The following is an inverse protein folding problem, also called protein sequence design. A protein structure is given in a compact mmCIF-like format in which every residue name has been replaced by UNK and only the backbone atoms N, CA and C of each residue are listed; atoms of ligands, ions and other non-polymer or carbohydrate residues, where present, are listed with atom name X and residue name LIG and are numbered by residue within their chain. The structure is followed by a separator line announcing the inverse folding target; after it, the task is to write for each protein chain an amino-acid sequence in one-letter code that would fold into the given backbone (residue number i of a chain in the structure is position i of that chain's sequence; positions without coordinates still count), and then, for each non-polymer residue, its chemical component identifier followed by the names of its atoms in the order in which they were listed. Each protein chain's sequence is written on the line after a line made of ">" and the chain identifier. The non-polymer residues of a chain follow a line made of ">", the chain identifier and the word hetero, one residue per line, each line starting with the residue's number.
data_IF_571682721709
#
_entry.id   IF_571682721709
#
_cell.length_a   1.000
_cell.length_b   1.000
_cell.length_c   1.000
_cell.angle_alpha   90.00
_cell.angle_beta   90.00
_cell.angle_gamma   90.00
#
_symmetry.space_group_name_H-M   'P 1'
#
loop_
_entity.id
_entity.type
_entity.pdbx_description
1 polymer ?
#
# COMPACT_ATOMS: atom_id res chain seq x y z
N UNK A 1 21.44 -27.77 -22.42
CA UNK A 1 19.73 -28.26 -21.46
C UNK A 1 19.48 -26.59 -21.29
N UNK A 2 18.93 -25.70 -21.82
CA UNK A 2 19.28 -24.32 -21.38
C UNK A 2 18.88 -23.46 -19.99
N UNK A 3 19.83 -22.86 -19.62
CA UNK A 3 19.90 -22.12 -18.69
C UNK A 3 18.77 -20.91 -18.79
N UNK A 4 18.50 -19.96 -20.32
CA UNK A 4 17.54 -19.33 -20.68
C UNK A 4 15.65 -19.28 -20.25
N UNK A 5 15.57 -20.70 -20.92
CA UNK A 5 14.18 -21.22 -20.77
C UNK A 5 13.77 -21.21 -19.21
N UNK A 6 14.89 -21.37 -18.23
CA UNK A 6 14.78 -21.65 -16.53
C UNK A 6 14.05 -20.07 -16.37
N UNK A 7 14.48 -18.85 -16.69
CA UNK A 7 14.54 -17.84 -16.38
C UNK A 7 13.19 -16.73 -16.51
N UNK A 8 12.31 -17.46 -17.68
CA UNK A 8 11.53 -16.79 -18.49
C UNK A 8 10.13 -17.50 -17.70
N UNK A 9 10.17 -18.48 -17.12
CA UNK A 9 9.35 -19.32 -16.01
C UNK A 9 9.15 -17.94 -14.37
N UNK A 10 10.37 -17.61 -14.27
CA UNK A 10 9.90 -16.62 -13.11
C UNK A 10 9.50 -15.56 -12.84
N UNK A 11 8.89 -14.82 -14.42
CA UNK A 11 8.30 -13.70 -14.69
C UNK A 11 6.61 -13.73 -14.27
N UNK A 12 5.81 -14.50 -13.86
CA UNK A 12 4.36 -14.75 -13.74
C UNK A 12 4.06 -14.61 -12.46
N UNK A 13 5.41 -14.09 -11.45
CA UNK A 13 5.52 -14.14 -10.12
C UNK A 13 3.75 -13.99 -9.26
N UNK A 14 2.86 -13.32 -9.64
CA UNK A 14 1.77 -13.00 -8.65
C UNK A 14 0.45 -13.75 -8.97
N UNK A 15 -0.06 -13.88 -8.13
CA UNK A 15 -1.28 -14.71 -8.36
C UNK A 15 -2.53 -13.74 -8.82
N UNK A 16 -3.22 -13.37 -9.58
CA UNK A 16 -4.95 -13.14 -10.15
C UNK A 16 -5.36 -13.00 -8.63
N UNK A 17 -5.87 -13.44 -7.70
CA UNK A 17 -6.10 -13.15 -6.49
C UNK A 17 -5.21 -12.01 -5.63
N UNK A 18 -4.03 -11.88 -5.29
CA UNK A 18 -3.02 -10.61 -5.22
C UNK A 18 -3.23 -9.82 -5.96
N UNK A 19 -3.46 -9.68 -7.43
CA UNK A 19 -3.61 -8.30 -8.24
C UNK A 19 -4.68 -7.87 -7.50
N UNK A 20 -5.88 -8.59 -7.69
CA UNK A 20 -7.32 -8.05 -7.72
C UNK A 20 -7.55 -8.00 -6.01
N UNK A 21 -6.63 -8.23 -4.96
CA UNK A 21 -6.85 -7.50 -3.49
C UNK A 21 -5.88 -6.57 -3.61
N UNK A 22 -4.77 -6.29 -4.20
CA UNK A 22 -4.30 -5.35 -4.47
C UNK A 22 -5.24 -4.01 -5.38
N UNK A 23 -5.51 -4.47 -6.40
CA UNK A 23 -6.21 -3.30 -6.85
C UNK A 23 -7.82 -2.84 -5.73
N UNK A 24 -8.19 -3.64 -5.14
CA UNK A 24 -8.76 -2.81 -3.87
C UNK A 24 -8.98 -2.39 -3.14
N UNK A 25 -7.30 -2.47 -2.68
CA UNK A 25 -7.27 -1.80 -1.68
C UNK A 25 -6.53 -0.42 -2.46
N UNK A 26 -5.93 -0.30 -2.97
CA UNK A 26 -5.86 0.95 -4.24
C UNK A 26 -7.17 1.79 -4.23
N UNK A 27 -8.22 1.10 -4.59
CA UNK A 27 -9.88 1.99 -5.00
C UNK A 27 -10.02 2.29 -3.38
N UNK A 28 -10.17 1.43 -2.72
CA UNK A 28 -10.30 1.89 -1.32
C UNK A 28 -9.20 2.93 -0.33
N UNK A 29 -8.35 2.87 -0.62
CA UNK A 29 -7.34 3.74 -0.08
C UNK A 29 -7.41 5.16 -1.53
N UNK A 30 -8.18 5.39 -2.58
CA UNK A 30 -8.30 6.44 -2.94
C UNK A 30 -9.25 6.92 -3.02
N UNK A 31 -10.49 6.22 -2.51
CA UNK A 31 -11.79 6.33 -2.25
C UNK A 31 -12.06 7.19 -0.80
N UNK A 32 -11.31 6.95 -0.08
CA UNK A 32 -10.85 7.45 1.06
C UNK A 32 -9.97 8.76 1.13
N UNK A 33 -9.06 8.60 1.05
CA UNK A 33 -8.45 10.30 0.36
C UNK A 33 -9.46 10.89 -0.20
N UNK A 34 -9.94 10.67 -1.47
CA UNK A 34 -10.87 11.23 -1.97
C UNK A 34 -12.12 11.98 -1.58
N UNK A 35 -12.36 11.25 -0.77
CA UNK A 35 -13.93 11.76 0.39
C UNK A 35 -13.56 12.52 1.57
N UNK A 36 -12.05 12.28 1.54
CA UNK A 36 -11.56 12.78 2.85
C UNK A 36 -11.36 14.83 2.33
N UNK A 37 -11.48 14.96 1.56
CA UNK A 37 -11.04 16.37 0.84
C UNK A 37 -12.59 16.95 0.93
N UNK A 38 -13.68 16.68 1.14
CA UNK A 38 -14.49 16.90 1.06
C UNK A 38 -15.69 16.94 2.34
N UNK A 39 -15.26 16.24 2.80
CA UNK A 39 -16.15 15.57 4.03
C UNK A 39 -16.13 16.92 5.35
N UNK A 40 -17.21 17.00 5.74
CA UNK A 40 -17.56 17.87 7.33
C UNK A 40 -18.03 16.70 8.06
N UNK A 41 -17.03 16.14 9.22
CA UNK A 41 -17.41 15.83 10.58
C UNK A 41 -18.58 16.37 11.28
N UNK A 42 -18.80 15.71 12.30
CA UNK A 42 -20.30 15.73 13.15
C UNK A 42 -19.83 17.23 14.23
N UNK A 43 -20.43 18.23 14.11
CA UNK A 43 -19.98 19.46 15.27
C UNK A 43 -20.75 19.60 16.09
N UNK A 44 -21.04 20.14 17.24
CA UNK A 44 -21.67 20.38 18.07
C UNK A 44 -23.21 21.44 17.39
N UNK A 45 -24.77 20.83 17.44
CA UNK A 45 -25.45 21.09 16.55
C UNK A 45 -25.44 21.24 15.39
N UNK A 46 -24.39 20.15 14.27
CA UNK A 46 -24.82 19.68 12.88
C UNK A 46 -24.23 18.10 13.45
N UNK A 47 -25.16 17.61 11.97
CA UNK A 47 -25.22 15.92 11.49
C UNK A 47 -23.58 16.12 10.75
N UNK A 48 -22.89 15.24 10.38
CA UNK A 48 -21.95 14.71 9.61
C UNK A 48 -22.79 15.07 8.35
N UNK A 49 -22.01 15.28 7.33
CA UNK A 49 -22.54 15.37 6.01
C UNK A 49 -22.57 14.20 5.19
N UNK A 50 -22.75 13.98 3.74
CA UNK A 50 -22.61 12.76 3.42
C UNK A 50 -21.44 12.52 3.24
N UNK A 51 -20.64 13.20 2.83
CA UNK A 51 -18.96 12.87 2.51
C UNK A 51 -18.49 12.18 3.57
N UNK A 52 -18.84 12.72 4.91
CA UNK A 52 -18.06 11.86 5.90
C UNK A 52 -18.88 10.91 6.24
N UNK A 53 -20.23 10.58 5.73
CA UNK A 53 -20.93 9.13 5.81
C UNK A 53 -20.63 7.93 5.03
N UNK A 54 -20.14 8.63 3.64
CA UNK A 54 -19.21 8.00 2.71
C UNK A 54 -17.68 7.57 3.46
N UNK A 55 -17.00 8.42 3.73
CA UNK A 55 -15.66 7.85 4.31
C UNK A 55 -16.17 6.99 5.38
N UNK A 56 -16.90 6.92 6.40
CA UNK A 56 -16.87 6.39 7.38
C UNK A 56 -17.56 4.75 6.96
N UNK A 57 -18.50 4.90 6.11
CA UNK A 57 -19.12 3.10 5.89
C UNK A 57 -17.86 2.79 4.81
N UNK A 58 -17.27 3.36 4.05
CA UNK A 58 -16.08 3.08 3.35
C UNK A 58 -15.21 2.40 3.67
N UNK A 59 -15.14 3.09 4.96
CA UNK A 59 -13.65 3.19 5.71
C UNK A 59 -13.99 1.66 6.47
N UNK A 60 -14.93 1.39 7.07
CA UNK A 60 -15.53 -0.23 7.01
C UNK A 60 -15.53 -0.95 6.46
N UNK A 61 -15.73 -0.68 4.77
CA UNK A 61 -15.69 -1.66 3.52
C UNK A 61 -14.13 -1.99 3.58
N UNK A 62 -12.87 -0.97 3.61
CA UNK A 62 -11.78 -0.79 3.78
C UNK A 62 -11.14 -1.80 4.25
N UNK A 63 -11.83 -1.46 5.97
CA UNK A 63 -11.38 -2.46 6.86
C UNK A 63 -11.21 -3.93 6.54
N UNK A 64 -12.34 -4.19 5.84
CA UNK A 64 -12.92 -5.45 5.77
C UNK A 64 -11.90 -5.97 5.02
N UNK A 65 -11.69 -5.12 3.37
CA UNK A 65 -10.60 -5.36 2.18
C UNK A 65 -9.52 -5.62 3.34
N UNK A 66 -9.04 -5.05 3.51
CA UNK A 66 -7.55 -5.11 4.42
C UNK A 66 -7.27 -6.06 5.54
N UNK A 67 -7.98 -6.84 6.22
CA UNK A 67 -8.50 -7.68 6.73
C UNK A 67 -7.96 -9.17 6.39
N UNK A 68 -9.05 -9.51 4.87
CA UNK A 68 -8.85 -10.00 3.78
C UNK A 68 -7.56 -10.59 3.51
N UNK A 69 -6.99 -9.22 2.97
CA UNK A 69 -5.50 -8.36 1.82
C UNK A 69 -4.50 -9.27 3.16
N UNK A 70 -4.72 -9.19 4.60
CA UNK A 70 -3.65 -9.22 5.75
C UNK A 70 -3.87 -11.29 5.70
N UNK A 71 -4.51 -11.64 5.57
CA UNK A 71 -5.50 -13.02 5.73
C UNK A 71 -5.11 -14.07 4.77
N UNK A 72 -4.85 -13.09 3.44
CA UNK A 72 -4.41 -13.79 1.83
C UNK A 72 -2.74 -13.54 2.25
N UNK A 73 -2.03 -12.77 3.05
CA UNK A 73 -0.32 -12.58 2.90
C UNK A 73 -0.21 -13.36 3.96
N UNK A 74 -0.89 -13.70 4.76
CA UNK A 74 0.04 -14.35 6.11
C UNK A 74 0.04 -16.38 5.33
N UNK A 75 -1.64 -16.76 4.73
CA UNK A 75 -1.52 -18.03 4.62
C UNK A 75 -1.20 -18.46 3.37
N UNK A 76 -0.89 -17.36 2.48
CA UNK A 76 -0.33 -17.96 1.36
C UNK A 76 1.05 -17.87 0.97
N UNK A 77 2.13 -19.08 1.14
CA UNK A 77 2.93 -19.40 0.85
C UNK A 77 3.75 -19.33 -0.60
N UNK A 78 4.49 -18.29 -0.84
CA UNK A 78 5.19 -18.31 -2.07
C UNK A 78 5.71 -16.73 -3.03
N UNK A 79 4.36 -16.07 -2.60
CA UNK A 79 4.41 -14.72 -3.81
C UNK A 79 5.73 -13.67 -3.23
N UNK A 80 4.92 -12.93 -2.66
CA UNK A 80 6.11 -11.85 -1.65
C UNK A 80 5.92 -12.29 -0.03
N UNK A 81 7.31 -12.96 0.22
CA UNK A 81 7.45 -13.26 1.51
C UNK A 81 7.03 -12.39 2.81
N UNK A 82 6.72 -11.89 3.79
CA UNK A 82 6.34 -11.03 4.51
C UNK A 82 7.59 -10.92 4.94
N UNK A 83 8.52 -11.68 5.56
CA UNK A 83 9.95 -11.17 5.42
C UNK A 83 10.53 -9.82 4.89
N UNK A 84 10.39 -10.01 3.19
CA UNK A 84 10.38 -8.01 2.43
C UNK A 84 9.77 -7.60 2.63
N UNK A 85 8.48 -7.60 2.68
CA UNK A 85 7.86 -6.63 2.76
C UNK A 85 8.05 -6.07 4.95
N UNK A 86 8.63 -6.41 5.67
CA UNK A 86 8.57 -6.35 7.02
C UNK A 86 10.55 -6.63 6.96
N UNK A 87 11.80 -5.62 6.57
CA UNK A 87 12.58 -6.23 6.42
C UNK A 87 13.72 -5.91 7.44
N UNK A 88 12.50 -4.99 8.07
CA UNK A 88 12.87 -4.06 9.96
C UNK A 88 13.42 -5.40 11.08
N UNK A 89 13.67 -6.71 10.96
CA UNK A 89 13.82 -7.77 11.93
C UNK A 89 14.91 -8.26 11.27
N UNK A 90 15.58 -7.98 10.47
CA UNK A 90 16.80 -8.73 9.76
C UNK A 90 17.54 -7.94 9.10
N UNK A 91 18.92 -7.69 9.74
CA UNK A 91 20.53 -7.46 9.31
C UNK A 91 20.63 -7.36 7.76
N UNK A 92 20.05 -9.14 7.21
CA UNK A 92 20.53 -9.28 5.67
C UNK A 92 19.34 -8.20 5.27
N UNK A 93 18.27 -8.38 5.28
CA UNK A 93 17.40 -7.65 4.54
C UNK A 93 17.61 -5.91 4.71
N UNK A 94 17.89 -5.56 5.88
CA UNK A 94 18.13 -4.25 6.04
C UNK A 94 19.42 -3.98 5.04
N UNK A 95 20.44 -4.67 5.20
CA UNK A 95 21.65 -4.58 3.94
C UNK A 95 21.17 -4.66 2.53
N UNK A 96 20.45 -5.47 2.30
CA UNK A 96 19.78 -5.77 0.90
C UNK A 96 19.04 -4.19 0.33
N UNK A 97 18.24 -3.93 1.25
CA UNK A 97 17.68 -2.39 1.32
C UNK A 97 18.29 -1.49 1.14
N UNK A 98 19.12 -1.38 1.82
CA UNK A 98 20.22 -0.37 1.61
C UNK A 98 20.99 -0.15 0.07
N UNK A 99 21.32 -1.57 -0.19
CA UNK A 99 22.29 -2.05 -1.30
C UNK A 99 21.38 -1.32 -2.41
N UNK A 100 20.32 -2.00 -2.59
CA UNK A 100 19.25 -1.52 -3.74
C UNK A 100 18.89 -0.29 -3.86
N UNK A 101 18.30 0.40 -2.80
CA UNK A 101 18.84 1.86 -2.28
C UNK A 101 19.76 2.88 -2.52
N UNK A 102 21.10 2.40 -2.36
CA UNK A 102 22.18 2.76 -3.29
C UNK A 102 22.29 3.25 -5.03
N UNK A 103 21.82 1.91 -5.52
CA UNK A 103 21.75 1.67 -6.69
C UNK A 103 20.80 2.08 -7.30
N UNK A 104 19.36 2.76 -6.80
CA UNK A 104 18.43 3.24 -7.23
C UNK A 104 18.87 4.97 -7.28
N UNK A 105 19.93 5.45 -6.32
CA UNK A 105 20.45 6.90 -6.20
C UNK A 105 21.92 6.81 -7.50
N UNK A 106 22.24 5.79 -7.40
CA UNK A 106 23.39 5.99 -8.53
C UNK A 106 23.11 5.64 -10.12
N UNK A 107 22.02 5.11 -10.05
CA UNK A 107 21.24 5.15 -11.65
C UNK A 107 20.71 6.35 -11.93
N UNK A 108 19.66 6.76 -10.46
CA UNK A 108 19.16 8.33 -10.98
C UNK A 108 20.02 9.38 -10.93
N UNK A 109 20.97 9.39 -10.66
CA UNK A 109 22.76 10.73 -10.56
C UNK A 109 22.88 9.96 -12.12
N UNK A 110 22.92 8.98 -12.75
CA UNK A 110 23.14 9.05 -14.18
C UNK A 110 22.10 9.07 -14.98
N UNK A 111 20.73 9.42 -14.75
CA UNK A 111 19.38 9.88 -15.53
C UNK A 111 19.26 8.55 -16.02
N UNK A 112 18.92 7.34 -15.25
CA UNK A 112 18.38 6.52 -15.69
C UNK A 112 17.70 5.68 -14.88
N UNK A 113 16.54 5.14 -14.90
CA UNK A 113 15.60 3.80 -13.90
C UNK A 113 16.38 3.15 -13.76
N UNK A 114 16.38 2.38 -12.51
CA UNK A 114 16.81 0.94 -12.33
C UNK A 114 15.74 0.25 -12.84
N UNK A 115 16.09 -0.94 -13.41
CA UNK A 115 14.66 -1.55 -14.17
C UNK A 115 13.68 -1.88 -12.51
N UNK A 116 12.03 -1.86 -13.42
CA UNK A 116 11.40 -2.47 -12.27
C UNK A 116 10.92 -3.72 -12.17
N UNK A 117 11.75 -4.21 -11.28
CA UNK A 117 11.63 -6.01 -10.63
C UNK A 117 11.59 -6.05 -9.33
N UNK A 118 10.91 -6.91 -9.14
CA UNK A 118 10.66 -7.25 -7.36
C UNK A 118 11.99 -7.37 -6.75
N UNK A 119 12.10 -5.45 -6.37
CA UNK A 119 13.61 -5.67 -5.70
C UNK A 119 13.21 -5.24 -3.85
N UNK A 120 14.13 -5.56 -3.45
CA UNK A 120 13.77 -5.39 -1.80
C UNK A 120 13.53 -4.25 -1.16
N UNK A 121 14.24 -2.84 -1.73
CA UNK A 121 13.23 -1.48 -1.40
C UNK A 121 11.89 -1.27 -1.66
N UNK A 122 11.48 -1.94 -3.43
CA UNK A 122 10.24 -1.92 -3.70
C UNK A 122 9.52 -2.41 -2.84
N UNK A 123 9.56 -3.86 -2.43
CA UNK A 123 9.21 -4.72 -1.71
C UNK A 123 8.90 -3.69 0.09
N UNK A 124 9.80 -3.65 0.48
CA UNK A 124 9.93 -2.54 1.97
C UNK A 124 9.28 -1.56 1.84
N UNK A 125 8.99 -0.40 0.95
CA UNK A 125 7.93 0.71 0.54
C UNK A 125 6.54 -0.03 0.25
N UNK A 126 6.66 -1.18 -0.39
CA UNK A 126 5.02 -1.62 0.12
C UNK A 126 4.44 -2.43 1.45
N UNK A 127 5.38 -2.55 2.09
CA UNK A 127 4.84 -3.37 3.30
C UNK A 127 5.16 -1.58 4.13
N UNK A 128 5.51 -0.56 3.86
CA UNK A 128 5.26 0.79 4.94
C UNK A 128 4.01 1.43 4.77
N UNK A 129 3.88 0.88 2.90
CA UNK A 129 2.37 1.33 2.85
C UNK A 129 1.07 0.82 3.54
N UNK A 130 1.65 -0.77 3.51
CA UNK A 130 0.78 -1.30 3.98
C UNK A 130 0.13 -1.72 5.31
N UNK A 131 1.59 -1.00 6.32
CA UNK A 131 1.18 -0.46 7.89
C UNK A 131 0.44 0.60 7.85
N UNK A 132 0.83 1.47 6.93
CA UNK A 132 0.47 2.81 6.94
C UNK A 132 -1.00 3.07 7.13
N UNK A 133 -1.24 1.70 6.19
CA UNK A 133 -3.29 1.71 5.45
C UNK A 133 -3.16 1.24 7.36
N UNK A 134 -2.83 0.24 7.81
CA UNK A 134 -3.48 -0.53 8.89
C UNK A 134 -3.61 0.11 10.19
N UNK A 135 -2.49 1.42 10.26
CA UNK A 135 -2.64 1.78 11.30
C UNK A 135 -3.81 3.17 11.29
N UNK A 136 -4.07 3.97 10.28
CA UNK A 136 -5.17 4.41 9.50
C UNK A 136 -6.23 3.97 9.45
N UNK A 137 -6.86 2.24 9.50
CA UNK A 137 -7.94 1.97 9.29
C UNK A 137 -8.20 1.59 10.81
N UNK A 138 -7.25 1.05 11.98
CA UNK A 138 -7.45 0.96 13.55
C UNK A 138 -8.22 2.09 13.82
N UNK A 139 -7.14 3.13 13.90
CA UNK A 139 -7.50 4.97 14.25
C UNK A 139 -9.01 5.52 14.10
N UNK A 140 -9.09 5.34 12.44
CA UNK A 140 -10.37 5.42 11.98
C UNK A 140 -11.87 4.55 12.95
N UNK A 141 -11.88 3.05 12.88
CA UNK A 141 -12.71 2.31 13.16
C UNK A 141 -12.97 1.76 15.03
N UNK A 142 -11.77 2.13 15.62
CA UNK A 142 -11.91 2.15 16.83
C UNK A 142 -12.71 2.85 17.46
N UNK A 143 -12.72 4.03 17.43
CA UNK A 143 -13.67 5.34 18.05
C UNK A 143 -14.83 5.31 17.62
N UNK A 144 -14.64 5.56 16.16
CA UNK A 144 -16.31 4.63 15.56
C UNK A 144 -17.38 3.83 15.46
N UNK A 145 -17.10 2.83 16.12
CA UNK A 145 -17.46 1.59 16.84
C UNK A 145 -17.70 1.56 18.20
N UNK A 146 -17.51 2.91 18.76
CA UNK A 146 -17.14 3.27 20.55
C UNK A 146 -16.21 2.14 20.99
N UNK A 147 -15.28 1.58 20.76
CA UNK A 147 -14.35 0.44 21.27
C UNK A 147 -13.28 1.56 22.40
N UNK A 148 -13.30 2.75 22.19
CA UNK A 148 -12.53 3.22 22.84
C UNK A 148 -13.34 4.22 23.66
N UNK A 149 -12.64 4.65 24.97
CA UNK A 149 -13.02 6.12 25.38
C UNK A 149 -12.67 7.79 24.77
N UNK A 150 -13.87 8.44 24.98
CA UNK A 150 -13.59 10.16 24.18
C UNK A 150 -12.26 10.37 23.87
N UNK A 151 -11.79 10.45 25.20
CA UNK A 151 -10.27 11.10 25.23
C UNK A 151 -9.35 10.15 24.26
N UNK A 152 -9.29 9.12 24.43
CA UNK A 152 -8.57 8.21 23.55
C UNK A 152 -8.99 7.91 21.93
N UNK A 153 -10.50 8.22 21.89
CA UNK A 153 -10.60 8.50 20.60
C UNK A 153 -10.48 9.91 19.68
N UNK A 154 -10.03 11.02 20.66
CA UNK A 154 -9.63 12.03 20.10
C UNK A 154 -8.09 11.95 19.64
N UNK A 155 -7.53 11.11 20.32
CA UNK A 155 -5.93 10.85 19.87
C UNK A 155 -5.86 9.90 19.10
N UNK A 156 -6.77 8.98 18.82
CA UNK A 156 -6.67 8.19 17.49
C UNK A 156 -6.99 9.27 16.31
N UNK A 157 -8.19 9.53 16.56
CA UNK A 157 -8.70 10.77 15.10
C UNK A 157 -7.63 11.42 14.62
N UNK A 158 -6.80 12.15 15.91
CA UNK A 158 -5.51 13.07 15.30
C UNK A 158 -4.57 12.17 14.60
N UNK A 159 -4.14 11.05 15.11
CA UNK A 159 -3.72 10.19 14.68
C UNK A 159 -3.77 9.95 13.43
N UNK A 160 -5.30 9.27 13.02
CA UNK A 160 -5.67 8.90 11.83
C UNK A 160 -5.35 10.16 10.60
N UNK A 161 -5.57 11.65 11.11
CA UNK A 161 -5.50 12.81 10.10
C UNK A 161 -3.66 12.95 9.93
N UNK A 162 -2.84 12.77 10.90
CA UNK A 162 -1.52 12.96 10.65
C UNK A 162 -1.66 11.64 9.56
N UNK A 163 -1.73 10.41 9.66
CA UNK A 163 -1.30 9.42 8.54
C UNK A 163 -1.96 9.57 7.45
N UNK A 164 -3.12 10.58 7.55
CA UNK A 164 -3.51 10.83 6.13
C UNK A 164 -2.98 11.34 4.87
N UNK A 165 -2.34 12.36 5.84
CA UNK A 165 -0.86 13.27 4.61
C UNK A 165 0.21 12.12 4.84
N UNK A 166 0.56 11.62 5.64
CA UNK A 166 1.23 10.20 4.87
C UNK A 166 1.37 9.50 4.04
N UNK A 167 -0.07 9.01 3.86
CA UNK A 167 -1.05 8.38 2.49
C UNK A 167 -1.23 9.08 1.61
N UNK A 168 -1.38 10.46 1.77
CA UNK A 168 -0.85 10.86 0.34
C UNK A 168 0.53 10.96 -0.49
N UNK A 169 1.40 11.29 0.68
CA UNK A 169 2.73 11.07 0.06
C UNK A 169 2.94 9.90 -0.59
N UNK A 170 2.57 8.90 0.20
CA UNK A 170 2.62 8.02 -0.02
C UNK A 170 2.32 7.21 -1.30
N UNK A 171 0.96 7.77 -1.49
CA UNK A 171 0.53 7.28 -2.59
C UNK A 171 1.25 7.90 -4.06
N UNK A 172 1.50 9.62 -4.13
CA UNK A 172 1.46 10.45 -4.73
C UNK A 172 3.11 9.79 -5.38
N UNK A 173 4.15 9.40 -4.32
CA UNK A 173 5.59 8.90 -4.87
C UNK A 173 5.34 7.64 -5.25
N UNK A 174 4.61 6.33 -4.72
CA UNK A 174 4.17 4.88 -4.96
C UNK A 174 3.76 4.97 -6.57
N UNK A 175 2.66 5.13 -6.91
CA UNK A 175 1.43 5.22 -8.12
C UNK A 175 2.80 6.15 -9.37
N UNK A 176 3.13 7.87 -8.41
CA UNK A 176 4.11 8.62 -9.30
C UNK A 176 5.29 7.95 -9.85
N UNK A 177 5.67 7.08 -8.89
CA UNK A 177 6.74 6.14 -9.73
C UNK A 177 6.54 4.78 -10.90
N UNK A 178 5.21 4.16 -10.63
CA UNK A 178 5.21 3.03 -11.17
C UNK A 178 4.51 3.64 -12.62
N UNK A 179 3.71 5.15 -12.69
CA UNK A 179 3.76 5.77 -13.63
C UNK A 179 4.79 5.91 -14.63
N UNK A 180 5.68 6.71 -13.84
CA UNK A 180 7.00 6.72 -14.83
C UNK A 180 7.76 5.63 -15.22
N UNK A 181 7.86 4.49 -14.63
CA UNK A 181 8.06 3.58 -15.37
C UNK A 181 7.44 2.84 -16.57
N UNK A 182 5.94 3.10 -16.56
CA UNK A 182 5.44 2.26 -17.42
C UNK A 182 5.72 4.01 -18.82
N UNK A 183 5.44 5.17 -18.51
CA UNK A 183 5.85 6.14 -19.73
C UNK A 183 7.31 5.67 -20.16
N UNK A 184 8.38 4.96 -19.26
CA UNK A 184 8.99 4.68 -20.03
C UNK A 184 9.34 3.19 -20.30
N UNK A 185 8.96 2.42 -20.72
CA UNK A 185 8.42 0.95 -21.18
C UNK A 185 8.40 0.19 -20.50
N UNK A 186 8.62 0.00 -19.20
CA UNK A 186 8.77 -1.05 -18.58
C UNK A 186 7.83 -1.92 -17.99
N UNK A 187 6.60 -1.47 -18.44
CA UNK A 187 5.08 -1.90 -18.45
C UNK A 187 5.03 -2.65 -16.89
N UNK A 188 5.11 -1.88 -15.95
CA UNK A 188 4.41 -2.08 -14.92
C UNK A 188 3.11 -2.31 -14.53
N UNK A 189 2.61 -1.62 -15.24
CA UNK A 189 1.08 -0.99 -14.77
C UNK A 189 -0.03 -2.95 -15.42
N UNK A 190 0.56 -3.09 -16.50
CA UNK A 190 0.34 -4.63 -17.31
C UNK A 190 0.68 -5.43 -16.30
N UNK A 191 2.07 -5.89 -15.42
CA UNK A 191 2.55 -6.49 -14.93
C UNK A 191 2.07 -6.87 -13.20
N UNK A 192 1.38 -5.62 -13.22
CA UNK A 192 0.55 -5.17 -11.85
C UNK A 192 -0.97 -5.99 -11.96
N UNK A 193 -1.85 -5.62 -12.97
CA UNK A 193 -2.76 -6.22 -13.23
C UNK A 193 -3.70 -7.03 -14.06
N UNK A 194 -2.89 -7.27 -14.83
CA UNK A 194 -3.25 -8.21 -16.24
C UNK A 194 -3.45 -9.78 -16.39
N UNK A 195 -3.99 -10.24 -16.58
CA UNK A 195 -4.56 -11.67 -16.70
C UNK A 195 -3.07 -12.55 -17.08
N UNK A 196 -2.27 -11.73 -18.29
CA UNK A 196 -1.70 -12.82 -18.72
C UNK A 196 0.11 -12.47 -17.88
N UNK A 197 0.26 -13.49 -18.08
CA UNK A 197 1.69 -13.89 -17.48
C UNK A 197 2.05 -14.58 -18.42
#
# INVERSE_FOLDING_TARGET
>A
MDHQAMNHAALSRRSMVTKIMHALLLITVVHQLAVSLLMEGPRPGRSADIFFTLHEYGGYAAFVVLCVFWIWSIVRRGETKLGALFPWFSGDRIKAVVADLRLHATELRRRRLPAADDRPLASAIHGLGLLTVTLMALTGVLPAVGLVSPGSGQLLISTHKLFANLMWAYLIAHAGLAVVHEVIGERVLPKMFSKNG
#
